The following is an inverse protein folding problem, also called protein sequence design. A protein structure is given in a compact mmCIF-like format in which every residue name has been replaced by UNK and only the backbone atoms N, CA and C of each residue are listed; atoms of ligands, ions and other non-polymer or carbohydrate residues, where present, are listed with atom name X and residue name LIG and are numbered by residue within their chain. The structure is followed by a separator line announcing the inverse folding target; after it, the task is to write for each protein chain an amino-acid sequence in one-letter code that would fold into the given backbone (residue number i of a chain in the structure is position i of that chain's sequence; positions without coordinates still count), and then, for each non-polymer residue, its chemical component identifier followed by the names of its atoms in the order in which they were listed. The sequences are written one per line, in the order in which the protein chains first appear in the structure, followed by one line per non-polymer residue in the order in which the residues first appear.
data_IF_373118802729
#
_entry.id   IF_373118802729
#
_cell.length_a   1.000
_cell.length_b   1.000
_cell.length_c   1.000
_cell.angle_alpha   90.00
_cell.angle_beta   90.00
_cell.angle_gamma   90.00
#
_symmetry.space_group_name_H-M   'P 1'
#
loop_
_entity.id
_entity.type
_entity.pdbx_description
1 polymer ?
#
# COMPACT_ATOMS: atom_id res chain seq x y z
N UNK A 1 -19.88 -43.56 -20.35
CA UNK A 1 -19.69 -42.38 -20.29
C UNK A 1 -20.07 -41.30 -19.59
N UNK A 2 -19.77 -41.03 -18.77
CA UNK A 2 -19.42 -39.79 -17.46
C UNK A 2 -18.48 -39.72 -16.73
N UNK A 3 -17.14 -38.73 -17.38
CA UNK A 3 -16.22 -38.15 -16.73
C UNK A 3 -16.76 -37.16 -15.95
N UNK A 4 -16.72 -37.13 -14.22
CA UNK A 4 -17.23 -36.69 -13.48
C UNK A 4 -15.51 -35.52 -12.96
N UNK A 5 -15.56 -34.27 -13.47
CA UNK A 5 -14.52 -33.45 -13.52
C UNK A 5 -14.74 -32.95 -11.91
N UNK A 6 -13.82 -33.43 -11.10
CA UNK A 6 -13.36 -32.62 -9.94
C UNK A 6 -11.99 -33.05 -9.90
N UNK A 7 -11.30 -32.12 -9.83
CA UNK A 7 -11.56 -30.72 -8.95
C UNK A 7 -10.90 -29.43 -9.37
N UNK A 8 -11.53 -28.17 -9.07
CA UNK A 8 -10.79 -27.13 -8.83
C UNK A 8 -10.21 -26.98 -7.02
N UNK A 9 -9.49 -28.04 -6.93
CA UNK A 9 -8.54 -27.67 -5.65
C UNK A 9 -8.01 -26.09 -5.69
N UNK A 10 -9.32 -25.07 -4.86
CA UNK A 10 -8.83 -23.86 -4.10
C UNK A 10 -8.05 -24.16 -3.33
N UNK A 11 -6.18 -24.06 -4.13
CA UNK A 11 -5.00 -24.26 -3.23
C UNK A 11 -5.34 -23.18 -2.48
N UNK A 12 -6.01 -22.95 -1.41
CA UNK A 12 -5.46 -22.21 -0.48
C UNK A 12 -4.19 -22.55 0.45
N UNK A 13 -3.04 -22.09 -0.11
CA UNK A 13 -1.42 -22.74 0.49
C UNK A 13 -1.69 -21.27 1.53
N UNK A 14 -2.30 -22.06 2.75
CA UNK A 14 -1.83 -21.65 4.23
C UNK A 14 -0.57 -21.41 4.37
N UNK A 15 0.17 -19.95 3.49
CA UNK A 15 1.38 -19.66 3.70
C UNK A 15 1.67 -19.13 5.37
N UNK A 16 1.92 -19.95 6.03
CA UNK A 16 2.20 -19.96 7.40
C UNK A 16 3.20 -18.84 7.92
N UNK A 17 3.93 -18.47 6.91
CA UNK A 17 5.10 -17.37 7.23
C UNK A 17 4.51 -16.23 6.61
N UNK A 18 3.78 -14.96 7.47
CA UNK A 18 3.65 -13.62 7.07
C UNK A 18 3.68 -13.01 5.77
N UNK A 19 2.97 -12.82 5.01
CA UNK A 19 3.14 -12.35 3.45
C UNK A 19 3.72 -10.83 3.78
N UNK A 20 5.01 -10.81 2.88
CA UNK A 20 5.93 -9.82 3.13
C UNK A 20 5.28 -8.18 3.16
N UNK A 21 5.60 -7.57 3.85
CA UNK A 21 4.78 -6.00 3.98
C UNK A 21 5.28 -5.44 2.94
N UNK A 22 4.92 -4.22 2.59
CA UNK A 22 4.80 -3.28 0.92
C UNK A 22 5.97 -3.16 0.82
N UNK A 23 6.61 -2.59 2.31
CA UNK A 23 8.34 -2.27 1.86
C UNK A 23 9.27 -3.61 1.66
N UNK A 24 8.99 -4.72 2.26
CA UNK A 24 10.01 -5.41 1.80
C UNK A 24 9.88 -5.99 0.64
N UNK A 25 8.57 -6.10 0.61
CA UNK A 25 8.34 -6.36 -1.04
C UNK A 25 9.10 -5.39 -2.18
N UNK A 26 8.81 -4.26 -1.88
CA UNK A 26 9.50 -3.12 -2.50
C UNK A 26 11.30 -3.48 -2.72
N UNK A 27 11.28 -3.51 -1.43
CA UNK A 27 13.34 -3.50 -1.37
C UNK A 27 13.64 -4.90 -1.72
N UNK A 28 13.00 -5.77 -1.81
CA UNK A 28 12.91 -7.11 -2.47
C UNK A 28 13.11 -6.75 -4.19
N UNK A 29 11.98 -6.07 -4.90
CA UNK A 29 12.30 -6.29 -6.36
C UNK A 29 13.12 -5.33 -6.84
N UNK A 30 13.37 -4.72 -6.06
CA UNK A 30 14.61 -3.35 -6.59
C UNK A 30 16.16 -3.56 -5.77
N UNK A 31 16.04 -4.68 -5.72
CA UNK A 31 17.22 -5.11 -4.55
C UNK A 31 18.48 -4.58 -5.71
N UNK A 32 18.55 -5.05 -6.62
CA UNK A 32 19.13 -5.63 -8.10
C UNK A 32 19.37 -3.88 -8.75
N UNK A 33 18.64 -3.47 -8.65
CA UNK A 33 18.06 -1.72 -9.24
C UNK A 33 19.32 -0.63 -8.91
N UNK A 34 20.05 -0.22 -9.20
CA UNK A 34 20.69 1.35 -9.02
C UNK A 34 20.09 2.24 -8.79
N UNK A 35 19.18 2.69 -10.13
CA UNK A 35 18.26 4.06 -9.60
C UNK A 35 16.95 3.36 -10.09
N UNK A 36 16.33 3.41 -8.10
CA UNK A 36 15.31 3.11 -8.26
C UNK A 36 13.89 3.84 -8.04
N UNK A 37 14.40 5.19 -8.61
CA UNK A 37 13.25 6.27 -9.15
C UNK A 37 13.14 5.85 -10.35
N UNK A 38 14.11 6.05 -11.09
CA UNK A 38 14.21 6.31 -12.55
C UNK A 38 13.19 4.36 -13.20
N UNK A 39 13.73 3.44 -12.28
CA UNK A 39 12.97 1.84 -12.45
C UNK A 39 11.54 2.51 -12.15
N UNK A 40 10.74 2.86 -11.52
CA UNK A 40 9.33 2.97 -10.99
C UNK A 40 9.16 3.87 -12.09
N UNK A 41 9.77 4.99 -12.44
CA UNK A 41 9.64 6.00 -13.37
C UNK A 41 8.63 5.31 -15.01
N UNK A 42 10.14 4.37 -15.53
CA UNK A 42 10.03 4.23 -17.00
C UNK A 42 9.66 2.75 -16.81
N UNK A 43 9.79 1.90 -15.92
CA UNK A 43 9.20 0.50 -15.94
C UNK A 43 7.87 0.58 -15.95
N UNK A 44 6.72 0.54 -16.75
CA UNK A 44 4.96 0.50 -15.35
C UNK A 44 4.81 -0.68 -15.28
N UNK A 45 5.07 -1.96 -15.76
CA UNK A 45 4.63 -3.17 -15.73
C UNK A 45 5.59 -3.38 -13.94
N UNK A 46 6.40 -3.21 -13.92
CA UNK A 46 7.22 -2.89 -12.25
C UNK A 46 6.13 -1.93 -11.61
N UNK A 47 5.81 -0.75 -11.68
CA UNK A 47 5.28 -0.53 -10.81
C UNK A 47 4.23 -0.78 -10.88
N UNK A 48 3.17 -1.66 -11.54
CA UNK A 48 1.65 -2.34 -11.69
C UNK A 48 2.19 -3.53 -10.76
N UNK A 49 2.90 -4.03 -10.64
CA UNK A 49 3.59 -5.01 -10.13
C UNK A 49 3.44 -4.33 -8.28
N UNK A 50 4.10 -3.62 -8.29
CA UNK A 50 4.04 -3.11 -6.89
C UNK A 50 2.64 -2.97 -6.16
N UNK A 51 1.86 -1.54 -7.11
CA UNK A 51 0.51 -0.74 -6.75
C UNK A 51 -0.14 -2.08 -6.41
N UNK A 52 -0.25 -3.37 -7.23
CA UNK A 52 -1.09 -4.60 -6.87
C UNK A 52 -0.77 -5.05 -5.30
N UNK A 53 0.28 -5.08 -5.47
CA UNK A 53 0.48 -5.80 -4.11
C UNK A 53 0.22 -5.15 -2.91
N UNK A 54 0.44 -3.69 -2.98
CA UNK A 54 0.21 -2.23 -2.27
C UNK A 54 -1.37 -2.58 -1.93
N UNK A 55 -2.45 -2.76 -3.16
CA UNK A 55 -3.56 -2.82 -3.14
C UNK A 55 -4.33 -4.05 -2.42
N UNK A 56 -3.73 -4.87 -2.80
CA UNK A 56 -4.21 -6.60 -1.42
C UNK A 56 -3.53 -6.39 -0.50
N UNK A 57 -2.68 -5.57 0.30
CA UNK A 57 -2.47 -5.92 1.58
C UNK A 57 -2.95 -4.56 2.45
N UNK A 58 -3.37 -3.56 1.43
CA UNK A 58 -4.29 -2.48 2.18
C UNK A 58 -5.68 -2.08 0.80
N UNK A 59 -6.42 -3.07 1.33
CA UNK A 59 -7.52 -3.28 0.43
C UNK A 59 -8.52 -2.01 0.83
N UNK A 60 -8.68 -1.07 0.04
CA UNK A 60 -9.87 0.10 0.01
C UNK A 60 -11.09 -0.22 0.49
N UNK A 61 -11.64 -0.48 1.84
CA UNK A 61 -12.98 -0.85 2.24
C UNK A 61 -13.59 0.74 1.92
N UNK A 62 -14.77 -0.05 0.51
CA UNK A 62 -15.39 0.98 0.06
C UNK A 62 -16.77 1.97 1.07
N UNK A 63 -15.81 2.04 2.14
CA UNK A 63 -17.53 2.25 3.45
C UNK A 63 -17.17 4.00 3.69
N UNK A 64 -16.66 4.31 3.11
CA UNK A 64 -16.98 6.10 3.15
C UNK A 64 -16.76 7.07 1.58
N UNK A 65 -18.20 6.31 1.26
CA UNK A 65 -18.20 7.32 0.09
C UNK A 65 -18.26 8.93 -0.51
N UNK A 66 -16.71 9.07 0.81
CA UNK A 66 -16.57 10.19 0.78
C UNK A 66 -15.96 11.04 0.48
N UNK A 67 -14.51 10.49 -0.87
CA UNK A 67 -13.51 10.37 -1.41
C UNK A 67 -12.92 9.40 -2.95
N UNK A 68 -14.19 9.65 -3.78
CA UNK A 68 -14.17 8.87 -4.89
C UNK A 68 -13.00 9.49 -6.08
N UNK A 69 -12.02 9.26 -5.86
CA UNK A 69 -10.94 9.49 -6.44
C UNK A 69 -10.46 8.72 -7.16
N UNK A 70 -11.04 8.61 -8.88
CA UNK A 70 -10.27 7.55 -10.18
C UNK A 70 -9.12 6.92 -9.27
N UNK A 71 -9.39 5.44 -9.64
CA UNK A 71 -8.64 4.48 -9.71
C UNK A 71 -6.79 4.78 -10.02
N UNK A 72 -7.11 5.45 -11.25
CA UNK A 72 -5.80 6.12 -12.20
C UNK A 72 -5.03 7.28 -11.43
N UNK A 73 -5.87 8.22 -10.83
CA UNK A 73 -5.27 9.28 -9.92
C UNK A 73 -4.64 8.44 -8.75
N UNK A 74 -5.42 8.08 -8.05
CA UNK A 74 -4.96 6.92 -6.63
C UNK A 74 -3.51 6.19 -7.19
N UNK A 75 -3.38 5.58 -8.50
CA UNK A 75 -2.05 4.99 -8.56
C UNK A 75 -1.22 6.22 -8.93
N UNK A 76 -1.12 7.17 -9.56
CA UNK A 76 -0.51 8.05 -9.49
C UNK A 76 0.05 8.90 -8.36
N UNK A 77 -0.79 8.92 -7.29
CA UNK A 77 -0.66 9.55 -6.17
C UNK A 77 0.68 8.68 -5.28
N UNK A 78 0.27 7.21 -5.23
CA UNK A 78 1.13 6.46 -4.85
C UNK A 78 1.96 6.12 -5.43
N UNK A 79 2.61 6.63 -6.83
CA UNK A 79 3.81 6.76 -7.30
C UNK A 79 4.80 7.90 -6.91
N UNK A 80 3.70 8.98 -7.61
CA UNK A 80 4.53 9.83 -6.23
C UNK A 80 5.03 10.15 -5.31
N UNK A 81 4.71 9.40 -4.47
CA UNK A 81 4.42 9.02 -2.89
C UNK A 81 5.99 8.29 -2.60
N UNK A 82 5.58 7.13 -3.89
CA UNK A 82 6.74 5.68 -3.28
C UNK A 82 8.14 6.23 -3.96
N UNK A 83 7.92 7.23 -5.00
CA UNK A 83 9.54 7.93 -5.11
C UNK A 83 10.16 8.59 -4.29
N UNK A 84 9.29 9.69 -3.53
CA UNK A 84 9.29 10.17 -2.47
C UNK A 84 10.01 9.81 -1.47
N UNK A 85 9.40 8.77 -1.03
CA UNK A 85 10.01 7.14 0.15
C UNK A 85 11.42 6.72 -0.29
N UNK A 86 11.93 6.55 -1.58
CA UNK A 86 12.91 6.11 -2.34
C UNK A 86 13.60 6.68 -2.00
N UNK A 87 13.75 8.38 -2.73
CA UNK A 87 14.69 9.37 -2.85
C UNK A 87 15.07 9.38 -1.43
N UNK A 88 14.23 9.74 -0.60
CA UNK A 88 14.90 10.01 1.16
C UNK A 88 15.20 8.98 1.79
N UNK A 89 15.14 8.16 1.67
CA UNK A 89 15.87 6.44 1.89
C UNK A 89 16.95 6.18 1.10
N UNK A 90 17.12 6.93 0.17
CA UNK A 90 18.54 7.34 -0.68
C UNK A 90 19.64 7.69 -0.12
N UNK A 91 19.00 8.73 0.89
CA UNK A 91 19.87 9.92 1.57
C UNK A 91 20.73 9.20 3.04
N UNK A 92 21.69 8.91 2.93
CA UNK A 92 23.27 8.44 3.76
C UNK A 92 22.95 9.30 5.15
N UNK A 93 22.56 10.84 4.74
CA UNK A 93 22.45 11.44 6.24
C UNK A 93 21.18 11.85 6.89
N UNK A 94 20.08 10.95 6.20
CA UNK A 94 18.52 10.65 6.71
C UNK A 94 18.88 9.62 8.02
N UNK A 95 18.48 10.18 9.11
CA UNK A 95 18.35 9.84 10.52
C UNK A 95 17.17 8.77 10.71
N UNK A 96 16.14 8.87 9.38
CA UNK A 96 15.10 7.99 9.75
C UNK A 96 14.93 7.38 7.97
N UNK A 97 14.13 6.24 8.21
CA UNK A 97 13.60 5.78 7.07
C UNK A 97 11.94 5.84 6.55
N UNK A 98 11.33 6.57 5.82
CA UNK A 98 9.94 6.58 5.61
C UNK A 98 9.46 4.96 5.08
N UNK A 99 8.77 4.73 5.30
CA UNK A 99 8.06 3.40 4.84
C UNK A 99 6.75 3.44 3.84
N UNK A 100 6.68 2.64 2.89
CA UNK A 100 5.29 2.27 2.64
C UNK A 100 3.88 2.16 3.40
N UNK A 101 3.10 2.21 3.41
CA UNK A 101 1.91 2.05 4.45
C UNK A 101 -0.18 2.31 3.63
N UNK A 102 -1.02 2.21 4.78
CA UNK A 102 -2.00 2.43 4.39
C UNK A 102 -2.63 3.49 3.63
N UNK A 103 -1.88 4.48 3.71
CA UNK A 103 -2.04 6.23 3.78
C UNK A 103 -1.06 6.77 2.33
N UNK A 104 -0.44 5.33 1.54
CA UNK A 104 0.36 6.25 1.10
C UNK A 104 -0.10 6.64 -0.71
N UNK A 105 -1.25 6.06 -0.64
CA UNK A 105 -1.91 6.78 -2.05
C UNK A 105 -2.71 7.79 -1.54
N UNK A 106 -2.62 8.54 -0.26
CA UNK A 106 -3.52 9.85 -0.04
C UNK A 106 -2.73 11.32 -0.43
N UNK A 107 -3.59 11.92 -0.95
CA UNK A 107 -2.57 13.16 -0.82
C UNK A 107 -2.41 14.03 0.87
N UNK A 108 -1.66 15.08 0.97
CA UNK A 108 -1.18 15.87 2.06
C UNK A 108 -2.35 15.99 2.62
N UNK A 109 -3.59 16.98 1.98
CA UNK A 109 -4.60 17.26 2.35
C UNK A 109 -5.94 16.22 3.30
N UNK A 110 -5.60 15.06 2.82
CA UNK A 110 -6.23 13.83 3.19
C UNK A 110 -5.44 13.73 4.44
N UNK A 111 -4.21 13.24 4.20
CA UNK A 111 -3.24 13.04 5.63
C UNK A 111 -3.68 14.03 6.21
N UNK A 112 -3.27 15.01 6.43
CA UNK A 112 -4.10 16.66 7.48
C UNK A 112 -5.43 15.99 7.88
N UNK A 113 -6.05 16.20 7.33
CA UNK A 113 -7.56 16.18 7.86
C UNK A 113 -7.44 14.72 8.51
N UNK A 114 -7.17 14.04 8.37
CA UNK A 114 -6.89 12.87 9.16
C UNK A 114 -6.26 12.95 10.15
N UNK A 115 -5.55 13.97 10.61
CA UNK A 115 -4.88 14.49 11.66
C UNK A 115 -5.47 15.06 12.76
N UNK A 116 -5.83 16.14 11.97
CA UNK A 116 -7.28 16.98 12.25
C UNK A 116 -7.92 16.37 12.72
N UNK A 117 -8.75 15.25 12.45
CA UNK A 117 -9.98 14.59 12.77
C UNK A 117 -9.70 13.57 14.27
N UNK A 118 -8.12 13.27 14.23
CA UNK A 118 -7.83 12.17 15.10
C UNK A 118 -7.63 13.18 16.68
N UNK A 119 -7.04 14.76 16.25
CA UNK A 119 -6.59 15.84 17.31
C UNK A 119 -8.24 16.22 18.07
N UNK A 120 -9.31 16.54 17.29
CA UNK A 120 -10.43 16.60 17.77
C UNK A 120 -11.22 15.55 18.69
N UNK A 121 -11.11 14.30 18.00
CA UNK A 121 -12.14 13.52 18.84
C UNK A 121 -11.10 12.51 19.70
N UNK A 122 -9.96 12.89 20.34
CA UNK A 122 -9.11 12.68 20.95
C UNK A 122 -9.16 10.68 21.05
N UNK A 123 -8.24 10.16 22.16
CA UNK A 123 -8.29 8.74 21.79
C UNK A 123 -9.65 8.41 22.45
N UNK A 124 -10.47 7.11 21.52
CA UNK A 124 -11.61 6.86 21.62
C UNK A 124 -11.21 5.91 22.37
N UNK A 125 -11.64 5.87 23.70
CA UNK A 125 -12.13 4.72 25.11
C UNK A 125 -13.17 3.58 24.27
N UNK A 126 -12.15 2.68 24.11
CA UNK A 126 -13.44 1.57 24.16
C UNK A 126 -14.33 0.72 24.47
N UNK A 127 -14.85 1.92 25.58
CA UNK A 127 -15.37 1.84 26.89
C UNK A 127 -17.40 1.92 26.45
N UNK A 128 -17.38 2.58 25.49
CA UNK A 128 -18.40 3.07 24.56
C UNK A 128 -19.19 2.53 23.85
N UNK A 129 -19.07 0.68 23.74
CA UNK A 129 -19.59 0.12 22.44
C UNK A 129 -20.42 -0.98 23.61
N UNK A 130 -20.61 -0.36 25.08
CA UNK A 130 -22.42 -1.44 25.21
C UNK A 130 -22.98 -0.68 26.14
N UNK A 131 -24.26 0.02 25.43
CA UNK A 131 -25.14 -0.11 25.63
C UNK A 131 -26.63 -0.17 24.96
#
# INVERSE_FOLDING_TARGET
MKYLIAPIVALFIAWSSGAPSVQEFVDQVLSHVDNKVDAIENNPALFDRIYRFYQQQYPRQSTAKIIDVDQAKRAQIFKSNLKAVLTHNSDPHSTFKLKINAISDWTDEESDALRARKMILGPVNNNQLVQ
#
